data_IF_388514477304
#
_entry.id   IF_388514477304
#
_cell.length_a   1.000
_cell.length_b   1.000
_cell.length_c   1.000
_cell.angle_alpha   90.00
_cell.angle_beta   90.00
_cell.angle_gamma   90.00
#
_symmetry.space_group_name_H-M   'P 1'
#
loop_
_entity.id
_entity.type
_entity.pdbx_description
1 polymer ?
#
# COMPACT_ATOMS: atom_id res chain seq x y z
N UNK A 1 24.28 -2.63 21.99
CA UNK A 1 23.35 -1.67 21.30
C UNK A 1 24.36 -1.10 20.26
N UNK A 2 24.42 -0.34 19.19
CA UNK A 2 25.03 0.68 17.91
C UNK A 2 24.94 2.01 19.51
N UNK A 3 25.83 2.49 18.91
CA UNK A 3 26.18 3.48 19.25
C UNK A 3 25.48 5.15 18.58
N UNK A 4 25.12 4.98 17.63
CA UNK A 4 24.42 5.57 17.25
C UNK A 4 23.45 4.96 16.43
N UNK A 5 22.25 5.23 16.18
CA UNK A 5 21.04 5.02 15.78
C UNK A 5 20.29 6.21 14.82
N UNK A 6 21.03 5.44 13.14
CA UNK A 6 20.24 6.55 12.07
C UNK A 6 18.88 5.59 11.40
N UNK A 7 18.03 6.15 11.33
CA UNK A 7 16.70 5.48 10.25
C UNK A 7 17.36 5.99 8.82
N UNK A 8 17.44 5.15 8.05
CA UNK A 8 17.40 5.58 6.42
C UNK A 8 16.56 6.35 6.14
N UNK A 9 15.24 6.77 7.05
CA UNK A 9 14.12 7.78 6.51
C UNK A 9 15.09 8.95 7.31
N UNK A 10 16.04 9.48 8.16
CA UNK A 10 15.75 10.34 8.36
C UNK A 10 16.95 11.85 7.59
N UNK A 11 17.28 11.37 6.23
CA UNK A 11 17.69 11.97 5.19
C UNK A 11 15.99 12.06 4.16
N UNK A 12 15.45 11.20 4.05
CA UNK A 12 14.33 11.29 3.20
C UNK A 12 13.83 12.86 3.10
N UNK A 13 13.53 13.84 2.02
CA UNK A 13 12.92 14.60 1.45
C UNK A 13 11.53 15.01 1.68
N UNK A 14 10.68 15.54 2.26
CA UNK A 14 9.24 15.68 2.68
C UNK A 14 8.61 16.83 1.58
N UNK A 15 7.43 16.67 1.30
CA UNK A 15 6.45 17.68 0.20
C UNK A 15 5.37 17.92 0.98
N UNK A 16 5.03 19.06 0.43
CA UNK A 16 3.34 19.18 0.71
C UNK A 16 2.62 19.27 -0.65
N UNK A 17 1.45 18.63 -0.57
CA UNK A 17 0.37 18.68 -1.41
C UNK A 17 -0.64 19.71 -1.56
N UNK A 18 -1.26 20.15 -2.89
CA UNK A 18 -2.28 20.76 -2.68
C UNK A 18 -3.36 20.94 -1.63
N UNK A 19 -3.51 19.66 -0.81
CA UNK A 19 -3.83 20.12 0.51
C UNK A 19 -3.39 20.37 1.59
N UNK A 20 -2.17 20.63 1.38
CA UNK A 20 -1.34 20.42 2.70
C UNK A 20 -0.83 19.63 3.80
N UNK A 21 -0.97 18.33 3.44
CA UNK A 21 -0.37 17.15 3.97
C UNK A 21 1.05 16.60 3.62
N UNK A 22 1.98 16.64 4.41
CA UNK A 22 3.42 16.03 4.64
C UNK A 22 3.61 14.97 4.28
N UNK A 23 3.81 14.89 2.94
CA UNK A 23 4.06 13.57 2.34
C UNK A 23 5.56 13.20 2.34
N UNK A 24 6.01 11.77 1.94
CA UNK A 24 7.33 11.20 1.56
C UNK A 24 7.57 12.04 0.23
N UNK A 25 8.51 12.64 -0.71
CA UNK A 25 8.97 12.60 -1.99
C UNK A 25 8.60 11.65 -2.98
N UNK A 26 9.28 10.32 -2.11
CA UNK A 26 9.70 9.51 -3.26
C UNK A 26 8.59 8.23 -3.02
N UNK A 27 8.02 8.01 -2.10
CA UNK A 27 6.59 7.39 -2.06
C UNK A 27 5.09 8.22 -2.20
N UNK A 28 5.05 9.28 -2.25
CA UNK A 28 4.29 10.00 -2.04
C UNK A 28 2.96 9.63 -0.87
N UNK A 29 3.74 8.67 0.51
CA UNK A 29 3.06 8.47 0.80
C UNK A 29 3.16 9.41 2.54
N UNK A 30 1.79 9.61 3.21
CA UNK A 30 2.64 10.31 4.67
C UNK A 30 3.26 9.26 5.60
N UNK A 31 4.17 10.02 6.51
CA UNK A 31 4.72 9.64 7.37
C UNK A 31 4.99 8.53 8.18
N UNK A 32 3.68 8.37 8.32
CA UNK A 32 2.51 7.81 9.80
C UNK A 32 2.64 6.51 8.67
N UNK A 33 2.41 6.55 7.40
CA UNK A 33 2.09 5.26 6.44
C UNK A 33 2.78 4.24 5.66
N UNK A 34 3.85 5.23 5.49
CA UNK A 34 5.18 4.10 5.50
C UNK A 34 5.63 3.51 6.28
N UNK A 35 6.40 1.96 5.81
CA UNK A 35 6.86 0.75 6.83
C UNK A 35 7.85 1.03 7.47
N UNK A 36 7.45 0.29 8.87
CA UNK A 36 8.80 1.02 9.79
C UNK A 36 10.19 0.99 9.28
N UNK A 37 10.92 2.18 9.66
CA UNK A 37 12.03 2.00 9.45
C UNK A 37 13.08 1.34 9.41
N UNK A 38 13.98 1.11 8.45
CA UNK A 38 15.67 0.22 9.05
C UNK A 38 16.83 1.32 9.39
N UNK A 39 17.54 0.71 10.48
CA UNK A 39 18.72 1.20 10.66
C UNK A 39 20.09 1.23 10.07
N UNK A 40 20.87 2.20 9.82
CA UNK A 40 21.58 2.03 9.07
C UNK A 40 22.88 2.89 10.20
N UNK A 41 24.13 2.52 9.47
CA UNK A 41 25.29 3.15 9.82
C UNK A 41 25.42 4.78 9.21
N UNK A 42 26.74 5.52 9.47
CA UNK A 42 26.78 6.74 9.08
C UNK A 42 26.84 6.80 7.83
N UNK A 43 27.44 5.67 7.59
CA UNK A 43 27.81 5.51 5.45
C UNK A 43 26.38 5.06 4.84
N UNK A 44 25.19 4.61 5.63
CA UNK A 44 24.32 4.38 4.97
C UNK A 44 23.93 2.78 4.80
N UNK A 45 24.54 2.06 5.57
CA UNK A 45 24.58 0.71 5.23
C UNK A 45 23.85 0.11 6.21
N UNK A 46 22.85 -0.62 6.13
CA UNK A 46 22.39 -1.80 7.01
C UNK A 46 22.67 -2.55 7.83
N UNK A 47 22.27 -2.05 9.10
CA UNK A 47 22.74 -2.76 10.22
C UNK A 47 22.45 -4.08 10.15
N UNK A 48 23.15 -5.18 11.02
CA UNK A 48 22.90 -6.52 10.96
C UNK A 48 21.24 -7.03 12.00
N UNK A 49 20.80 -7.43 11.28
CA UNK A 49 19.11 -8.14 11.13
C UNK A 49 18.75 -8.24 12.74
N UNK A 50 19.86 -8.56 13.94
CA UNK A 50 20.07 -8.33 14.98
C UNK A 50 19.64 -7.28 16.18
N UNK A 51 20.08 -5.97 15.37
CA UNK A 51 19.57 -4.58 15.64
C UNK A 51 18.40 -4.01 14.86
N UNK A 52 18.20 -4.76 13.54
CA UNK A 52 16.98 -4.18 13.04
C UNK A 52 15.32 -4.55 13.95
N UNK A 53 15.67 -5.88 14.66
CA UNK A 53 14.52 -5.72 15.71
C UNK A 53 14.09 -4.98 16.63
N UNK A 54 14.95 -4.04 17.23
CA UNK A 54 14.65 -2.80 17.65
C UNK A 54 14.12 -2.24 17.56
N UNK A 55 14.22 -1.94 16.05
CA UNK A 55 13.14 -0.71 15.33
C UNK A 55 11.87 -1.29 15.82
N UNK A 56 10.68 -0.15 16.50
CA UNK A 56 9.32 -0.53 16.99
C UNK A 56 8.85 -1.11 15.69
N UNK A 57 8.19 -2.27 15.92
CA UNK A 57 7.22 -2.54 14.62
C UNK A 57 7.99 -3.60 14.09
N UNK A 58 9.22 -3.97 14.30
CA UNK A 58 9.94 -4.85 13.46
C UNK A 58 10.94 -6.43 14.34
N UNK A 59 10.39 -6.61 15.26
CA UNK A 59 10.44 -7.29 16.47
C UNK A 59 10.09 -8.80 16.07
N UNK A 60 9.07 -9.14 15.02
CA UNK A 60 8.75 -10.30 14.82
C UNK A 60 9.08 -10.34 13.03
N UNK A 61 9.82 -9.71 12.34
CA UNK A 61 9.87 -9.91 11.45
C UNK A 61 11.03 -10.94 10.95
N UNK A 62 10.09 -11.41 9.71
CA UNK A 62 11.53 -12.26 9.31
C UNK A 62 12.19 -11.87 8.62
N UNK A 63 13.86 -12.42 9.26
CA UNK A 63 15.01 -12.09 8.94
C UNK A 63 15.18 -11.36 6.96
N UNK A 64 14.64 -12.30 6.22
CA UNK A 64 14.60 -11.76 4.86
C UNK A 64 13.91 -10.31 4.51
N UNK A 65 12.97 -10.38 5.43
CA UNK A 65 12.63 -8.66 5.61
C UNK A 65 12.79 -7.32 6.63
N UNK A 66 13.69 -7.80 7.17
CA UNK A 66 14.67 -7.13 8.09
C UNK A 66 15.41 -5.93 7.33
N UNK A 67 16.04 -6.76 6.44
CA UNK A 67 17.37 -5.86 5.40
C UNK A 67 16.24 -5.71 4.16
N UNK A 68 16.26 -4.18 3.46
CA UNK A 68 15.63 -4.35 2.41
C UNK A 68 16.63 -4.90 1.42
N UNK A 69 16.04 -6.01 0.06
CA UNK A 69 16.65 -6.00 -0.83
C UNK A 69 16.84 -4.57 -1.80
N UNK A 70 17.97 -4.29 -2.09
CA UNK A 70 17.99 -3.11 -2.58
C UNK A 70 18.60 -3.28 -4.17
N UNK A 71 17.26 -3.45 -5.15
CA UNK A 71 17.51 -3.21 -6.64
C UNK A 71 17.32 -2.22 -7.65
N UNK A 72 18.58 -2.32 -8.54
CA UNK A 72 18.81 -1.10 -9.13
C UNK A 72 18.03 -1.12 -10.72
N UNK A 73 16.77 -0.67 -11.02
CA UNK A 73 15.98 -0.47 -12.37
C UNK A 73 16.85 0.67 -12.95
N UNK A 74 17.45 0.73 -14.15
CA UNK A 74 17.77 1.15 -15.15
C UNK A 74 16.14 1.72 -15.58
N UNK A 75 15.66 3.15 -15.55
CA UNK A 75 14.37 3.41 -16.67
C UNK A 75 14.88 4.25 -17.85
N UNK A 76 14.30 4.04 -18.79
CA UNK A 76 14.98 4.44 -20.35
C UNK A 76 15.38 5.53 -20.91
N UNK A 77 15.57 6.95 -19.67
CA UNK A 77 16.20 7.64 -19.83
C UNK A 77 17.71 7.88 -19.20
N UNK A 78 18.29 6.42 -18.61
CA UNK A 78 19.27 6.44 -18.32
C UNK A 78 19.72 6.27 -16.55
N UNK A 79 18.62 7.21 -15.82
CA UNK A 79 18.85 7.13 -14.59
C UNK A 79 18.87 5.55 -13.62
N UNK A 80 19.98 5.60 -12.78
CA UNK A 80 19.57 4.17 -11.81
C UNK A 80 19.10 4.66 -10.81
N UNK A 81 17.37 4.17 -10.79
CA UNK A 81 16.49 4.15 -9.15
C UNK A 81 16.74 3.06 -8.47
N UNK A 82 16.76 3.38 -7.14
CA UNK A 82 17.07 2.45 -6.51
C UNK A 82 15.77 2.27 -5.95
N UNK A 83 15.56 0.74 -6.29
CA UNK A 83 13.81 0.43 -5.43
C UNK A 83 14.47 -0.45 -4.26
N UNK A 84 13.64 -0.64 -3.38
CA UNK A 84 13.64 -1.57 -2.48
C UNK A 84 12.51 -2.56 -2.63
N UNK A 85 13.63 -3.59 -3.08
CA UNK A 85 12.89 -4.94 -3.56
C UNK A 85 12.31 -5.92 -2.41
N UNK A 86 12.97 -5.48 -1.45
CA UNK A 86 12.37 -6.16 0.16
C UNK A 86 10.68 -5.37 0.49
N UNK A 87 10.37 -3.90 0.00
CA UNK A 87 8.91 -3.52 0.14
C UNK A 87 8.05 -4.21 -1.10
N UNK A 88 8.41 -4.34 -1.49
CA UNK A 88 7.23 -5.61 -3.33
C UNK A 88 6.81 -6.41 -2.18
N UNK A 89 5.39 -6.46 -1.46
CA UNK A 89 5.05 -7.37 -1.29
C UNK A 89 3.61 -6.59 -1.67
N UNK A 90 3.06 -4.74 -2.49
CA UNK A 90 2.03 -4.79 -2.97
C UNK A 90 2.52 -4.28 -4.48
N UNK A 91 2.63 -4.87 -5.51
CA UNK A 91 2.92 -4.73 -6.64
C UNK A 91 3.47 -6.20 -7.19
N UNK A 92 2.69 -7.26 -7.55
CA UNK A 92 2.32 -7.80 -8.90
C UNK A 92 3.49 -6.87 -9.93
N UNK A 93 3.87 -7.75 -10.55
CA UNK A 93 3.86 -8.81 -12.03
C UNK A 93 5.00 -9.89 -11.79
N UNK A 94 5.08 -10.77 -12.24
CA UNK A 94 5.99 -11.66 -12.83
C UNK A 94 6.59 -13.07 -11.92
N UNK A 95 6.00 -12.87 -11.01
CA UNK A 95 6.79 -14.28 -10.84
C UNK A 95 5.57 -15.37 -10.20
N UNK A 96 4.64 -16.66 -10.84
CA UNK A 96 3.48 -17.31 -10.53
C UNK A 96 2.32 -17.05 -10.33
N UNK A 97 1.35 -17.73 -11.39
CA UNK A 97 0.52 -18.17 -11.84
C UNK A 97 -0.42 -18.82 -10.24
N UNK A 98 -0.74 -17.94 -9.18
CA UNK A 98 -1.69 -18.47 -8.07
C UNK A 98 -2.52 -17.17 -7.67
N UNK A 99 -3.71 -17.57 -7.69
CA UNK A 99 -4.92 -16.48 -7.80
C UNK A 99 -4.25 -15.74 -6.19
N UNK A 100 -4.39 -14.93 -5.96
CA UNK A 100 -3.99 -14.54 -4.98
C UNK A 100 -5.54 -14.76 -3.90
N UNK A 101 -5.25 -15.26 -2.61
CA UNK A 101 -6.54 -16.02 -2.24
C UNK A 101 -7.65 -14.63 -1.84
N UNK A 102 -6.71 -13.59 -1.50
CA UNK A 102 -7.45 -12.16 -1.09
C UNK A 102 -8.06 -12.10 -2.38
N UNK A 103 -7.72 -11.98 -3.47
CA UNK A 103 -8.52 -11.75 -4.74
C UNK A 103 -9.70 -12.81 -5.43
N UNK A 104 -9.70 -13.76 -4.62
CA UNK A 104 -10.92 -14.93 -4.58
C UNK A 104 -11.81 -14.08 -3.40
N UNK A 105 -11.60 -13.57 -2.52
CA UNK A 105 -11.70 -13.19 -1.37
C UNK A 105 -12.96 -12.19 -2.12
N UNK A 106 -12.15 -11.23 -2.59
CA UNK A 106 -12.71 -9.95 -2.99
C UNK A 106 -13.61 -10.11 -4.16
N UNK A 107 -13.30 -10.82 -5.00
CA UNK A 107 -14.39 -11.44 -5.75
C UNK A 107 -15.54 -11.48 -5.65
N UNK A 108 -15.69 -12.61 -4.34
CA UNK A 108 -16.60 -13.59 -3.90
C UNK A 108 -17.85 -12.53 -3.22
N UNK A 109 -17.20 -11.50 -2.46
CA UNK A 109 -18.27 -10.71 -1.41
C UNK A 109 -18.59 -9.76 -2.61
N UNK A 110 -18.21 -9.06 -4.30
CA UNK A 110 -18.48 -8.17 -4.68
C UNK A 110 -19.51 -9.52 -5.19
N UNK A 111 -19.40 -10.65 -6.05
CA UNK A 111 -20.59 -10.93 -6.45
C UNK A 111 -21.56 -11.22 -5.82
N UNK A 112 -21.56 -11.11 -3.99
CA UNK A 112 -22.43 -11.43 -2.99
C UNK A 112 -23.46 -9.87 -2.99
N UNK A 113 -22.63 -8.61 -3.00
CA UNK A 113 -23.17 -7.34 -2.68
C UNK A 113 -24.02 -7.41 -4.62
N UNK A 114 -23.24 -7.57 -5.11
CA UNK A 114 -24.52 -7.21 -6.94
C UNK A 114 -25.48 -8.39 -6.71
N UNK A 115 -25.77 -9.58 -6.26
CA UNK A 115 -27.11 -10.36 -5.95
C UNK A 115 -27.94 -9.38 -5.09
N UNK A 116 -27.05 -8.92 -3.96
CA UNK A 116 -28.15 -8.15 -3.35
C UNK A 116 -28.97 -7.13 -3.64
N UNK A 117 -27.70 -6.50 -4.54
CA UNK A 117 -27.94 -4.91 -5.32
C UNK A 117 -29.63 -5.21 -5.97
N UNK A 118 -29.18 -6.00 -7.23
CA UNK A 118 -30.06 -6.55 -7.91
C UNK A 118 -31.51 -7.15 -7.46
N UNK A 119 -31.00 -7.87 -6.34
CA UNK A 119 -32.37 -8.52 -6.11
C UNK A 119 -33.42 -7.17 -5.32
N UNK A 120 -32.71 -6.38 -4.41
CA UNK A 120 -33.59 -4.88 -4.11
C UNK A 120 -33.91 -4.20 -5.28
N UNK A 121 -33.37 -4.17 -6.28
CA UNK A 121 -34.08 -3.46 -7.29
C UNK A 121 -35.12 -4.18 -8.41
N UNK A 122 -34.87 -5.45 -8.27
CA UNK A 122 -36.14 -6.28 -8.76
C UNK A 122 -37.37 -6.02 -7.99
N UNK A 123 -37.06 -6.46 -6.38
CA UNK A 123 -38.04 -5.94 -5.57
C UNK A 123 -38.92 -4.47 -5.85
N UNK A 124 -38.09 -3.65 -5.64
CA UNK A 124 -38.40 -2.30 -6.03
C UNK A 124 -39.46 -2.02 -7.60
N UNK A 125 -38.86 -2.92 -8.29
CA UNK A 125 -39.54 -2.90 -9.56
C UNK A 125 -40.71 -3.53 -9.86
N UNK A 126 -41.21 -4.10 -9.07
CA UNK A 126 -42.37 -5.36 -9.16
C UNK A 126 -43.46 -5.20 -8.00
N UNK A 127 -43.79 -3.54 -7.95
CA UNK A 127 -45.09 -3.13 -7.79
C UNK A 127 -45.74 -3.19 -8.31
N UNK A 128 -46.99 -3.30 -8.52
CA UNK A 128 -48.41 -3.32 -9.89
C UNK A 128 -48.27 -1.87 -9.60
N UNK A 129 -48.23 -1.03 -11.06
CA UNK A 129 -49.07 -0.44 -11.42
C UNK A 129 -50.12 -0.11 -12.05
N UNK A 130 -50.89 0.40 -11.05
CA UNK A 130 -52.42 1.18 -11.18
C UNK A 130 -52.24 2.41 -10.49
N UNK A 131 -52.78 3.62 -11.72
CA UNK A 131 -53.73 4.93 -10.85
C UNK A 131 -52.92 6.10 -11.30
N UNK A 132 -53.07 6.31 -12.60
CA UNK A 132 -53.92 7.86 -12.38
C UNK A 132 -52.55 9.21 -11.85
N UNK A 133 -52.30 9.81 -13.13
CA UNK A 133 -52.40 11.19 -12.68
C UNK A 133 -51.32 12.41 -12.69
N UNK A 134 -50.96 13.00 -13.74
CA UNK A 134 -50.37 14.56 -13.98
C UNK A 134 -50.45 15.37 -12.67
N UNK A 135 -50.21 16.83 -12.78
CA UNK A 135 -48.49 17.01 -13.17
C UNK A 135 -48.11 18.41 -11.88
N UNK A 136 -47.22 18.33 -11.98
CA UNK A 136 -45.93 19.57 -11.74
C UNK A 136 -46.53 20.98 -11.00
N UNK A 137 -46.43 21.64 -9.80
CA UNK A 137 -46.26 23.11 -9.82
C UNK A 137 -45.48 23.20 -8.09
N UNK A 138 -44.74 23.95 -7.77
CA UNK A 138 -44.35 25.11 -8.32
C UNK A 138 -42.94 25.34 -7.30
#
# INVERSE_FOLDING_TARGET
>A
IPDQMFFHTDYRPLIRDSNNYVLDEQTQQAPHLMPPPFLVDVDGNPHPTKYQRLVPGRENCADEHLIPQLGYVATSDGEVVEQVIGQQTVDQDEQGLEPSILDGMIRQLQLQQDQRTAADQESASSGPQNGEGTPRRG
#
